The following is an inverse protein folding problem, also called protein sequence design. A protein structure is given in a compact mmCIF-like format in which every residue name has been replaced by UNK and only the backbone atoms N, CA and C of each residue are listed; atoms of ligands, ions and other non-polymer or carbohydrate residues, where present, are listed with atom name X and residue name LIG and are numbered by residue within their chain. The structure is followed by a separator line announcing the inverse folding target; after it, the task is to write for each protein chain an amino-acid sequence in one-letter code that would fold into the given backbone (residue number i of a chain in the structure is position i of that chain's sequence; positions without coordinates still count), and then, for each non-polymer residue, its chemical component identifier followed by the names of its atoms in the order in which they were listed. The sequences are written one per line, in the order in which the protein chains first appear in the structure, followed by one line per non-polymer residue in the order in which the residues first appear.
data_IF_581935015309
#
_entry.id   IF_581935015309
#
_cell.length_a   1.000
_cell.length_b   1.000
_cell.length_c   1.000
_cell.angle_alpha   90.00
_cell.angle_beta   90.00
_cell.angle_gamma   90.00
#
_symmetry.space_group_name_H-M   'P 1'
#
loop_
_entity.id
_entity.type
_entity.pdbx_description
1 polymer ?
#
# COMPACT_ATOMS: atom_id res chain seq x y z
N UNK A 1 -1.46 -18.28 -22.10
CA UNK A 1 -1.52 -17.28 -20.82
C UNK A 1 -0.76 -15.75 -21.38
N UNK A 2 -1.72 -14.81 -22.20
CA UNK A 2 -1.83 -13.51 -22.30
C UNK A 2 -0.16 -13.12 -21.96
N UNK A 3 -0.36 -13.03 -20.20
CA UNK A 3 1.16 -12.82 -19.96
C UNK A 3 2.35 -13.15 -20.41
N UNK A 4 2.60 -14.19 -20.68
CA UNK A 4 3.30 -15.21 -20.92
C UNK A 4 3.97 -15.77 -22.11
N UNK A 5 3.07 -15.45 -23.00
CA UNK A 5 2.48 -15.68 -25.09
C UNK A 5 2.71 -14.61 -24.89
N UNK A 6 3.36 -13.78 -25.90
CA UNK A 6 3.10 -12.85 -26.97
C UNK A 6 2.31 -12.79 -28.05
N UNK A 7 2.15 -14.13 -28.32
CA UNK A 7 1.18 -14.85 -29.82
C UNK A 7 0.03 -14.69 -28.87
N UNK A 8 -0.49 -14.88 -27.79
CA UNK A 8 -2.23 -14.89 -27.51
C UNK A 8 -2.71 -13.64 -27.03
N UNK A 9 -2.79 -12.67 -27.94
CA UNK A 9 -3.34 -11.17 -27.32
C UNK A 9 -4.60 -11.55 -27.59
N UNK A 10 -5.27 -11.55 -26.22
CA UNK A 10 -6.50 -11.52 -25.98
C UNK A 10 -7.54 -10.52 -26.28
N UNK A 11 -6.48 -8.82 -26.29
CA UNK A 11 -7.10 -7.74 -26.34
C UNK A 11 -7.39 -7.37 -27.82
N UNK A 12 -6.67 -8.28 -28.97
CA UNK A 12 -6.65 -8.02 -30.37
C UNK A 12 -8.25 -7.69 -30.99
N UNK A 13 -8.63 -6.46 -31.22
CA UNK A 13 -9.85 -5.94 -31.44
C UNK A 13 -11.01 -5.34 -30.16
N UNK A 14 -10.40 -5.58 -28.82
CA UNK A 14 -11.44 -4.77 -28.00
C UNK A 14 -11.25 -3.34 -28.19
N UNK A 15 -12.26 -2.92 -28.38
CA UNK A 15 -12.41 -1.28 -28.35
C UNK A 15 -12.63 -0.83 -27.60
N UNK A 16 -11.95 0.39 -26.73
CA UNK A 16 -12.50 1.54 -25.84
C UNK A 16 -13.31 0.97 -24.39
N UNK A 17 -12.95 0.31 -24.03
CA UNK A 17 -13.86 -0.68 -23.00
C UNK A 17 -13.54 -0.51 -21.82
N UNK A 18 -13.92 0.22 -20.86
CA UNK A 18 -13.56 0.47 -19.34
C UNK A 18 -13.19 -0.67 -18.53
N UNK A 19 -12.08 -1.09 -18.64
CA UNK A 19 -11.66 -2.29 -18.20
C UNK A 19 -12.53 -2.51 -16.43
N UNK A 20 -12.11 -1.45 -16.35
CA UNK A 20 -12.69 -0.66 -14.37
C UNK A 20 -13.81 -1.04 -14.59
N UNK A 21 -14.82 -0.74 -15.41
CA UNK A 21 -15.86 -0.10 -15.02
C UNK A 21 -16.58 -1.64 -15.30
N UNK A 22 -15.95 -2.53 -16.37
CA UNK A 22 -16.86 -4.18 -16.70
C UNK A 22 -16.44 -5.13 -15.21
N UNK A 23 -15.05 -4.96 -14.88
CA UNK A 23 -14.57 -5.79 -13.70
C UNK A 23 -15.64 -5.77 -12.44
N UNK A 24 -16.11 -4.64 -12.74
CA UNK A 24 -17.05 -3.43 -11.20
C UNK A 24 -18.41 -4.11 -11.51
N UNK A 25 -18.85 -4.45 -12.72
CA UNK A 25 -19.95 -4.79 -13.18
C UNK A 25 -19.82 -6.56 -12.83
N UNK A 26 -19.07 -7.05 -13.71
CA UNK A 26 -18.91 -8.36 -13.55
C UNK A 26 -18.46 -8.54 -11.18
N UNK A 27 -17.88 -7.61 -10.67
CA UNK A 27 -17.85 -7.71 -9.07
C UNK A 27 -19.42 -7.89 -8.49
N UNK A 28 -20.05 -6.79 -8.64
CA UNK A 28 -21.23 -6.61 -8.20
C UNK A 28 -22.25 -7.99 -8.74
N UNK A 29 -22.26 -8.45 -9.73
CA UNK A 29 -23.17 -9.53 -9.66
C UNK A 29 -22.49 -10.98 -9.12
N UNK A 30 -21.44 -11.11 -8.43
CA UNK A 30 -20.84 -11.90 -8.10
C UNK A 30 -21.11 -11.65 -6.22
N UNK A 31 -21.51 -10.65 -6.30
CA UNK A 31 -21.16 -9.85 -4.78
C UNK A 31 -20.31 -8.92 -4.01
N UNK A 32 -19.20 -8.84 -4.80
CA UNK A 32 -17.87 -8.34 -4.61
C UNK A 32 -18.05 -6.89 -5.08
N UNK A 33 -17.41 -6.23 -4.11
CA UNK A 33 -17.28 -4.66 -4.39
C UNK A 33 -16.19 -4.39 -5.04
N UNK A 34 -16.50 -2.77 -5.38
CA UNK A 34 -15.72 -2.22 -7.00
C UNK A 34 -14.14 -2.33 -5.58
N UNK A 35 -13.68 -2.48 -7.29
CA UNK A 35 -11.91 -2.31 -6.84
C UNK A 35 -11.46 -1.26 -5.97
N UNK A 36 -11.90 0.05 -6.68
CA UNK A 36 -11.54 1.34 -5.72
C UNK A 36 -11.75 1.18 -4.28
N UNK A 37 -12.67 1.01 -4.00
CA UNK A 37 -13.01 0.28 -2.50
C UNK A 37 -11.56 -0.34 -1.58
N UNK A 38 -10.90 -1.42 -2.58
CA UNK A 38 -9.60 -2.17 -1.87
C UNK A 38 -8.57 -1.01 -1.73
N UNK A 39 -7.89 -1.32 -0.26
CA UNK A 39 -7.06 -0.73 0.39
C UNK A 39 -7.46 0.96 0.53
N UNK A 40 -8.52 1.31 0.62
CA UNK A 40 -8.87 2.13 1.28
C UNK A 40 -8.23 3.70 1.99
N UNK A 41 -7.38 3.01 2.57
CA UNK A 41 -6.58 3.87 3.24
C UNK A 41 -5.06 4.08 2.53
N UNK A 42 -4.21 2.36 2.38
CA UNK A 42 -2.78 2.52 1.82
C UNK A 42 -2.79 3.02 0.73
N UNK A 43 -3.65 3.12 0.03
CA UNK A 43 -3.37 3.99 -1.70
C UNK A 43 -3.16 5.51 -1.40
N UNK A 44 -4.70 6.28 -1.01
CA UNK A 44 -4.25 7.72 -0.92
C UNK A 44 -2.81 8.07 0.09
N UNK A 45 -2.45 6.80 1.35
CA UNK A 45 -1.81 7.71 1.74
C UNK A 45 -0.08 7.29 1.61
N UNK A 46 -0.45 6.24 0.57
CA UNK A 46 1.34 5.47 -0.09
C UNK A 46 2.45 6.38 -0.32
N UNK A 47 1.98 7.82 -0.89
CA UNK A 47 2.67 8.77 -1.17
C UNK A 47 3.45 9.12 -0.08
N UNK A 48 3.30 9.46 1.57
CA UNK A 48 3.50 9.64 2.58
C UNK A 48 4.65 8.55 3.04
N UNK A 49 4.16 7.52 2.77
CA UNK A 49 5.10 6.01 3.19
C UNK A 49 6.16 6.14 2.54
N UNK A 50 6.02 6.36 1.04
CA UNK A 50 7.05 6.37 0.58
C UNK A 50 8.02 7.52 0.91
N UNK A 51 7.61 8.82 1.42
CA UNK A 51 8.50 9.92 1.82
C UNK A 51 9.01 9.70 2.89
N UNK A 52 8.00 8.86 4.04
CA UNK A 52 8.82 7.82 5.56
C UNK A 52 9.82 7.60 5.50
N UNK A 53 9.98 6.23 3.76
CA UNK A 53 11.16 5.37 4.32
C UNK A 53 12.01 6.37 3.23
N UNK A 54 12.19 7.47 2.25
CA UNK A 54 12.72 7.76 1.81
C UNK A 54 13.94 8.89 3.16
N UNK A 55 12.88 9.47 3.55
CA UNK A 55 14.26 9.88 5.07
C UNK A 55 14.54 9.01 6.01
N UNK A 56 14.04 7.94 6.17
CA UNK A 56 14.58 6.80 6.77
C UNK A 56 16.03 6.24 6.09
N UNK A 57 15.64 5.99 5.27
CA UNK A 57 17.23 5.99 3.74
C UNK A 57 18.16 6.82 4.33
N UNK A 58 17.56 8.79 3.41
CA UNK A 58 18.82 9.42 4.08
C UNK A 58 18.91 9.36 5.45
N UNK A 59 18.70 8.67 6.13
CA UNK A 59 18.93 9.02 7.51
C UNK A 59 20.13 8.18 7.82
N UNK A 60 19.72 6.94 7.30
CA UNK A 60 20.82 5.67 7.14
C UNK A 60 21.98 5.91 6.58
N UNK A 61 21.90 6.64 5.16
CA UNK A 61 23.46 6.95 4.60
C UNK A 61 24.39 7.80 5.46
N UNK A 62 23.44 8.53 6.37
CA UNK A 62 24.66 9.41 7.07
C UNK A 62 25.13 8.88 8.38
N UNK A 63 26.53 8.26 8.67
CA UNK A 63 27.03 7.82 10.27
C UNK A 63 27.01 8.51 10.77
N UNK A 64 27.12 10.04 10.81
CA UNK A 64 26.98 10.70 12.06
C UNK A 64 25.87 10.79 12.33
N UNK A 65 25.94 10.94 14.01
CA UNK A 65 24.42 10.71 13.96
C UNK A 65 23.75 12.52 15.21
N UNK A 66 24.51 12.90 14.89
CA UNK A 66 24.00 14.77 15.18
C UNK A 66 23.44 15.15 13.51
N UNK A 67 24.01 15.31 12.70
CA UNK A 67 23.33 15.12 11.28
C UNK A 67 22.65 14.40 10.69
N UNK A 68 22.80 12.65 11.36
CA UNK A 68 21.26 12.09 10.74
C UNK A 68 20.00 12.84 11.71
N UNK A 69 20.44 12.84 12.85
CA UNK A 69 18.98 13.63 13.79
C UNK A 69 18.74 14.61 13.01
N UNK A 70 19.48 15.98 12.65
CA UNK A 70 19.10 16.83 11.72
C UNK A 70 18.04 16.08 9.90
N UNK A 71 18.66 15.27 9.52
CA UNK A 71 17.95 15.07 8.61
C UNK A 71 16.61 14.26 8.58
N UNK A 72 17.05 13.17 9.50
CA UNK A 72 15.40 12.64 10.31
C UNK A 72 14.21 13.75 10.38
N UNK A 73 14.80 14.78 11.68
CA UNK A 73 13.87 15.42 11.91
C UNK A 73 13.68 16.64 10.79
N UNK A 74 14.28 17.36 9.63
CA UNK A 74 14.30 18.00 8.93
C UNK A 74 12.91 17.23 7.87
N UNK A 75 13.28 16.14 7.50
CA UNK A 75 12.57 15.28 6.60
C UNK A 75 11.26 14.62 7.34
N UNK A 76 11.28 14.21 8.49
CA UNK A 76 9.72 13.92 8.57
C UNK A 76 8.94 15.10 9.09
N UNK A 77 9.61 15.91 9.40
CA UNK A 77 9.11 17.63 9.27
C UNK A 77 8.26 17.58 8.37
N UNK A 78 9.17 17.54 7.48
CA UNK A 78 9.07 18.39 5.89
C UNK A 78 7.85 17.04 5.59
N UNK A 79 7.71 15.79 5.40
CA UNK A 79 6.88 14.60 5.31
C UNK A 79 5.40 14.78 5.85
N UNK A 80 5.35 14.84 7.67
CA UNK A 80 4.34 15.04 8.58
C UNK A 80 3.41 16.95 7.94
N UNK A 81 4.21 17.58 7.55
CA UNK A 81 3.44 18.98 7.27
C UNK A 81 2.96 18.70 5.67
N UNK A 82 3.19 17.98 4.53
CA UNK A 82 2.93 17.74 3.36
C UNK A 82 1.53 17.08 3.60
N UNK A 83 1.98 15.85 4.47
CA UNK A 83 0.59 15.09 4.90
C UNK A 83 -0.17 15.83 5.49
N UNK A 84 -0.43 17.12 6.13
CA UNK A 84 -0.97 17.34 6.79
C UNK A 84 -2.26 18.62 5.81
N UNK A 85 -1.20 19.31 5.35
CA UNK A 85 -1.67 19.83 4.25
C UNK A 85 -2.29 19.32 3.00
N UNK A 86 -2.11 18.14 2.29
CA UNK A 86 -2.60 17.81 1.49
C UNK A 86 -4.07 17.03 1.88
N UNK A 87 -3.94 16.13 3.33
CA UNK A 87 -5.02 15.78 3.63
C UNK A 87 -6.12 16.72 3.93
N UNK A 88 -6.11 17.43 4.96
CA UNK A 88 -6.54 18.83 5.96
C UNK A 88 -6.98 19.54 4.74
N UNK A 89 -5.71 20.59 4.21
CA UNK A 89 -5.82 22.09 3.82
C UNK A 89 -6.28 21.68 2.90
N UNK A 90 -5.75 20.92 1.26
CA UNK A 90 -6.44 20.56 0.05
C UNK A 90 -7.54 19.31 0.17
N UNK A 91 -8.25 19.30 1.27
CA UNK A 91 -9.33 18.49 1.46
C UNK A 91 -9.11 16.77 0.77
N UNK A 92 -8.21 16.52 0.22
CA UNK A 92 -7.70 15.31 -0.41
C UNK A 92 -8.40 13.99 0.62
N UNK A 93 -8.45 14.10 2.36
CA UNK A 93 -9.06 13.18 2.25
C UNK A 93 -10.87 12.92 2.67
N UNK A 94 -11.12 14.11 2.72
CA UNK A 94 -12.74 14.70 2.10
C UNK A 94 -13.16 14.01 0.83
N UNK A 95 -12.31 14.33 -0.23
CA UNK A 95 -12.63 13.70 -1.29
C UNK A 95 -12.49 12.79 -1.83
N UNK A 96 -11.30 12.05 -1.01
CA UNK A 96 -11.09 10.47 -1.34
C UNK A 96 -12.52 9.24 -0.78
N UNK A 97 -13.20 10.08 0.56
CA UNK A 97 -13.92 9.74 0.97
C UNK A 97 -15.76 9.71 0.77
N UNK A 98 -15.34 10.45 -0.41
CA UNK A 98 -16.84 11.02 -0.51
C UNK A 98 -16.26 10.42 -2.38
N UNK A 99 -15.29 9.77 -3.11
CA UNK A 99 -15.25 8.92 -3.88
C UNK A 99 -15.51 7.83 -4.03
N UNK A 100 -14.73 7.30 -2.80
CA UNK A 100 -15.03 5.55 -2.35
C UNK A 100 -16.86 5.41 -1.78
N UNK A 101 -17.05 6.47 -1.40
CA UNK A 101 -18.73 6.23 -1.26
C UNK A 101 -19.87 6.28 -2.20
N UNK A 102 -19.45 7.69 -3.41
CA UNK A 102 -20.07 7.44 -4.55
C UNK A 102 -19.83 6.11 -5.42
N UNK A 103 -18.72 5.53 -5.46
CA UNK A 103 -18.02 3.73 -6.05
C UNK A 103 -18.75 3.08 -5.72
N UNK A 104 -18.71 2.90 -4.28
CA UNK A 104 -20.23 2.16 -3.67
C UNK A 104 -21.29 2.02 -3.76
N UNK A 105 -21.89 3.52 -4.20
CA UNK A 105 -23.32 3.65 -4.01
C UNK A 105 -23.90 3.28 -5.71
N UNK A 106 -23.14 3.68 -6.10
CA UNK A 106 -22.86 3.33 -7.79
C UNK A 106 -23.16 1.68 -7.66
N UNK A 107 -22.58 0.67 -7.07
CA UNK A 107 -23.23 -0.51 -7.36
C UNK A 107 -24.30 -0.97 -6.05
N UNK A 108 -24.62 -0.15 -5.24
CA UNK A 108 -25.16 -1.00 -3.87
C UNK A 108 -25.86 -0.12 -3.33
N UNK A 109 -27.58 -0.38 -3.46
CA UNK A 109 -28.54 0.64 -2.75
C UNK A 109 -28.75 0.58 -1.09
N UNK A 110 -27.79 0.73 -0.50
CA UNK A 110 -27.43 0.86 1.58
C UNK A 110 -26.78 1.63 1.96
N UNK A 111 -27.68 2.66 1.57
CA UNK A 111 -26.51 4.19 2.20
C UNK A 111 -26.65 4.26 3.73
N UNK A 112 -27.08 3.31 4.30
CA UNK A 112 -26.99 3.67 6.08
C UNK A 112 -25.78 2.89 6.26
N UNK A 113 -25.35 1.51 5.47
CA UNK A 113 -23.87 0.90 5.52
C UNK A 113 -22.99 1.67 4.55
N UNK A 114 -23.31 2.75 3.59
CA UNK A 114 -22.51 3.00 2.94
C UNK A 114 -21.54 4.45 3.32
N UNK A 115 -22.67 5.01 4.46
CA UNK A 115 -22.22 5.97 5.34
C UNK A 115 -21.70 5.48 6.41
N UNK A 116 -21.80 4.30 6.81
CA UNK A 116 -20.65 3.92 8.19
C UNK A 116 -19.86 3.33 7.46
N UNK A 117 -19.35 2.67 6.43
CA UNK A 117 -18.18 3.16 5.41
C UNK A 117 -17.18 4.13 5.32
N UNK A 118 -18.04 4.99 4.84
CA UNK A 118 -17.60 6.23 4.62
C UNK A 118 -16.58 7.06 5.95
N UNK A 119 -17.49 6.79 7.06
CA UNK A 119 -17.41 6.92 8.28
C UNK A 119 -15.77 6.17 8.86
N UNK A 120 -16.02 4.93 8.59
CA UNK A 120 -15.30 3.85 9.35
C UNK A 120 -13.66 4.41 8.17
N UNK A 121 -13.68 4.24 6.75
CA UNK A 121 -12.47 5.20 6.29
C UNK A 121 -11.75 6.23 6.42
N UNK A 122 -12.80 7.43 6.62
CA UNK A 122 -11.93 8.45 7.70
C UNK A 122 -11.75 8.49 8.95
N UNK A 123 -12.05 7.68 9.71
CA UNK A 123 -11.43 7.32 11.31
C UNK A 123 -10.20 6.32 11.13
N UNK A 124 -10.11 5.49 10.02
CA UNK A 124 -8.82 4.81 10.38
C UNK A 124 -7.80 5.37 9.15
N UNK A 125 -8.20 6.30 8.66
CA UNK A 125 -7.49 7.44 7.86
C UNK A 125 -6.36 8.10 8.73
N UNK A 126 -7.37 8.86 9.83
CA UNK A 126 -6.96 10.12 10.66
C UNK A 126 -6.10 9.14 12.26
N UNK A 127 -6.12 7.75 12.15
CA UNK A 127 -5.54 7.18 13.26
C UNK A 127 -4.17 6.57 12.51
N UNK A 128 -4.28 6.13 10.67
CA UNK A 128 -2.99 6.14 9.97
C UNK A 128 -2.07 7.51 10.47
N UNK A 129 -2.58 8.62 10.00
CA UNK A 129 -1.98 9.94 9.66
C UNK A 129 -1.89 9.87 11.13
N UNK A 130 -2.20 9.98 12.41
CA UNK A 130 -1.35 10.32 13.94
C UNK A 130 -0.23 8.86 13.59
N UNK A 131 -0.95 7.60 13.60
CA UNK A 131 0.21 6.21 14.15
C UNK A 131 1.79 6.83 13.07
N UNK A 132 1.24 7.14 11.59
CA UNK A 132 2.59 7.69 11.03
C UNK A 132 3.25 8.79 11.61
N UNK A 133 2.73 9.65 12.15
CA UNK A 133 3.19 11.37 12.93
C UNK A 133 4.59 10.31 13.74
N UNK A 134 3.70 9.69 15.14
CA UNK A 134 3.95 8.68 15.90
C UNK A 134 4.86 8.08 16.13
N UNK A 135 4.98 7.31 14.49
CA UNK A 135 5.76 6.31 13.71
C UNK A 135 7.25 7.26 13.72
N UNK A 136 6.93 8.28 13.20
CA UNK A 136 8.50 9.64 13.13
C UNK A 136 8.53 9.40 14.27
N UNK A 137 8.37 10.32 15.28
CA UNK A 137 8.72 10.26 16.58
C UNK A 137 9.67 9.40 17.41
N UNK A 138 8.87 8.01 17.49
CA UNK A 138 9.69 6.64 17.72
C UNK A 138 10.87 6.83 17.06
N UNK A 139 10.91 6.97 15.95
CA UNK A 139 12.55 6.77 15.08
C UNK A 139 13.28 7.54 14.94
N UNK A 140 13.09 9.02 15.83
CA UNK A 140 14.15 9.76 16.02
C UNK A 140 14.10 9.13 17.47
N UNK A 141 13.50 9.33 18.40
CA UNK A 141 13.73 8.97 19.44
C UNK A 141 14.62 7.94 19.49
N UNK A 142 14.68 6.47 19.03
CA UNK A 142 15.04 5.28 18.60
C UNK A 142 16.34 5.80 18.22
N UNK A 143 16.72 6.60 17.34
CA UNK A 143 17.70 6.88 16.69
C UNK A 143 18.57 7.61 17.38
N UNK A 144 17.76 8.81 18.53
CA UNK A 144 18.67 9.44 19.53
C UNK A 144 19.13 8.51 20.79
N UNK A 145 18.52 7.68 21.15
CA UNK A 145 18.53 7.07 21.96
C UNK A 145 19.64 6.04 22.28
N UNK A 146 18.99 5.07 21.49
CA UNK A 146 19.98 3.91 21.14
C UNK A 146 20.51 3.27 19.36
N UNK A 147 22.20 3.12 19.86
CA UNK A 147 23.19 3.49 18.58
C UNK A 147 22.39 2.26 17.48
N UNK A 148 22.17 0.69 17.90
CA UNK A 148 21.57 -0.18 16.69
C UNK A 148 19.85 0.04 16.18
N UNK A 149 19.47 1.31 16.75
CA UNK A 149 18.09 1.65 16.15
C UNK A 149 18.20 2.19 14.91
N UNK A 150 19.60 2.76 14.69
CA UNK A 150 19.45 3.00 13.30
C UNK A 150 19.51 1.98 11.80
N UNK A 151 20.01 0.67 12.26
CA UNK A 151 19.70 -0.20 11.27
C UNK A 151 18.00 -0.10 11.12
N UNK A 152 17.08 -0.11 11.73
CA UNK A 152 15.63 0.07 11.31
C UNK A 152 15.31 0.76 10.62
N UNK A 153 15.89 2.10 10.32
CA UNK A 153 16.14 3.07 9.17
C UNK A 153 16.43 2.50 8.18
N UNK A 154 17.56 1.28 7.81
CA UNK A 154 17.88 0.14 6.32
C UNK A 154 16.60 -0.51 6.23
N UNK A 155 16.47 -1.45 7.49
CA UNK A 155 15.60 -2.49 7.76
C UNK A 155 14.41 -2.41 7.16
N UNK A 156 13.41 -1.83 8.25
CA UNK A 156 11.72 -1.25 7.89
C UNK A 156 11.57 -1.13 6.33
N UNK A 157 12.45 0.18 5.37
CA UNK A 157 11.81 0.24 4.44
C UNK A 157 12.60 -0.91 3.47
N UNK A 158 13.66 -1.95 3.33
CA UNK A 158 14.16 -3.26 3.35
C UNK A 158 12.83 -4.10 2.82
N UNK A 159 11.79 -4.58 3.66
CA UNK A 159 11.22 -5.21 3.88
C UNK A 159 9.19 -4.60 3.32
N UNK A 160 9.68 -3.55 2.56
CA UNK A 160 8.40 -2.98 1.23
C UNK A 160 7.50 -4.39 0.57
N UNK A 161 8.53 -5.19 0.11
CA UNK A 161 8.24 -6.09 -0.89
C UNK A 161 7.25 -6.91 -0.54
N UNK A 162 8.00 -7.05 0.90
CA UNK A 162 6.82 -8.45 1.88
C UNK A 162 5.88 -7.66 2.37
N UNK A 163 5.77 -6.64 3.13
CA UNK A 163 4.85 -5.61 3.53
C UNK A 163 4.02 -5.71 1.88
N UNK A 164 4.03 -5.15 0.75
CA UNK A 164 3.17 -5.48 -0.09
C UNK A 164 2.20 -6.35 -0.47
N UNK A 165 3.23 -7.61 -0.38
CA UNK A 165 2.62 -9.28 -0.48
C UNK A 165 1.35 -9.41 0.37
N UNK A 166 1.47 -9.15 1.98
CA UNK A 166 0.91 -9.70 2.79
C UNK A 166 -0.24 -8.48 2.51
N UNK A 167 0.06 -7.07 2.65
CA UNK A 167 -1.50 -5.97 2.19
C UNK A 167 -2.36 -6.71 0.81
N UNK A 168 -1.52 -7.10 -0.22
CA UNK A 168 -1.86 -7.30 -1.49
C UNK A 168 -2.71 -8.62 -0.90
N UNK A 169 -2.50 -9.54 -0.38
CA UNK A 169 -3.13 -10.89 -0.45
C UNK A 169 -4.26 -10.66 0.99
N UNK A 170 -3.98 -9.98 1.73
CA UNK A 170 -5.09 -9.70 2.95
C UNK A 170 -6.32 -9.06 2.06
N UNK A 171 -5.97 -8.04 1.20
CA UNK A 171 -7.42 -7.36 0.67
C UNK A 171 -7.82 -8.08 -0.99
N UNK A 172 -7.07 -9.31 -1.24
CA UNK A 172 -7.87 -10.10 -2.30
C UNK A 172 -8.45 -11.26 -1.53
N UNK A 173 -8.00 -11.98 0.01
CA UNK A 173 -8.74 -12.70 1.02
C UNK A 173 -9.97 -11.59 1.45
N UNK A 174 -10.21 -10.95 1.84
CA UNK A 174 -11.41 -10.47 2.34
C UNK A 174 -12.07 -9.98 1.11
N UNK A 175 -11.92 -9.41 -0.29
CA UNK A 175 -12.49 -9.26 -1.52
C UNK A 175 -13.44 -10.53 -1.50
N UNK A 176 -12.93 -11.68 -1.72
CA UNK A 176 -13.11 -13.09 -1.41
C UNK A 176 -14.43 -13.99 -0.44
N UNK A 177 -14.18 -13.20 -0.04
CA UNK A 177 -14.64 -13.56 1.66
C UNK A 177 -15.60 -13.17 2.68
N UNK A 178 -15.92 -11.56 1.98
CA UNK A 178 -16.92 -10.32 2.44
C UNK A 178 -17.85 -9.92 1.16
N UNK A 179 -18.06 -11.06 0.18
CA UNK A 179 -19.09 -10.88 -0.60
C UNK A 179 -20.77 -10.36 -0.18
N UNK A 180 -21.29 -9.68 -0.47
CA UNK A 180 -22.65 -9.11 -0.80
C UNK A 180 -23.55 -10.10 -0.90
N UNK A 181 -24.54 -10.62 0.33
CA UNK A 181 -25.43 -11.55 -0.57
C UNK A 181 -26.77 -11.01 -1.20
N UNK A 182 -26.30 -9.91 -1.87
CA UNK A 182 -27.56 -9.37 -2.99
C UNK A 182 -26.68 -10.02 -4.80
N UNK A 183 -25.55 -10.22 -4.40
CA UNK A 183 -25.25 -10.66 -6.02
C UNK A 183 -26.18 -12.04 -6.47
N UNK A 184 -25.99 -11.12 -7.58
CA UNK A 184 -27.13 -12.19 -8.53
C UNK A 184 -26.68 -13.81 -9.05
N UNK A 185 -25.13 -14.02 -8.66
CA UNK A 185 -25.12 -15.14 -8.51
C UNK A 185 -24.04 -15.64 -7.03
N UNK A 186 -24.76 -16.49 -6.66
CA UNK A 186 -24.07 -16.46 -5.01
C UNK A 186 -22.47 -17.59 -5.57
N UNK A 187 -21.35 -17.20 -5.24
CA UNK A 187 -19.85 -17.51 -5.38
C UNK A 187 -19.47 -17.94 -3.88
N UNK A 188 -19.29 -19.48 -3.67
CA UNK A 188 -18.61 -19.64 -2.74
C UNK A 188 -17.19 -19.01 -1.99
N UNK A 189 -17.29 -18.82 -1.02
CA UNK A 189 -16.23 -17.76 -0.63
C UNK A 189 -14.78 -18.49 -1.41
N UNK A 190 -13.74 -17.68 -1.86
CA UNK A 190 -13.07 -17.71 -2.52
C UNK A 190 -11.08 -17.05 -2.22
N UNK A 191 -10.14 -16.92 -2.53
CA UNK A 191 -9.14 -16.08 -2.74
C UNK A 191 -8.55 -16.01 -4.31
N UNK A 192 -9.03 -14.82 -4.75
CA UNK A 192 -8.06 -14.17 -5.54
C UNK A 192 -6.30 -15.19 -5.96
N UNK A 193 -5.95 -15.48 -6.80
CA UNK A 193 -4.89 -15.87 -7.21
C UNK A 193 -3.67 -15.08 -7.08
N UNK A 194 -3.21 -14.87 -5.76
CA UNK A 194 -1.99 -13.94 -5.48
C UNK A 194 -0.82 -14.16 -6.61
N UNK A 195 -0.31 -14.78 -7.32
CA UNK A 195 0.50 -15.13 -8.36
C UNK A 195 0.10 -16.63 -9.15
N UNK A 196 0.22 -16.19 -10.37
CA UNK A 196 0.01 -16.96 -11.18
C UNK A 196 -1.19 -16.78 -12.12
N UNK A 197 -1.97 -18.35 -12.62
CA UNK A 197 -3.51 -18.28 -12.61
C UNK A 197 -4.20 -18.80 -12.41
N UNK A 198 -5.50 -18.06 -12.06
CA UNK A 198 -6.22 -18.22 -11.24
C UNK A 198 -7.99 -18.52 -12.60
N UNK A 199 -8.84 -19.15 -11.75
CA UNK A 199 -9.75 -19.50 -12.41
C UNK A 199 -11.45 -19.38 -11.06
N UNK A 200 -11.68 -18.18 -11.95
CA UNK A 200 -13.25 -17.98 -11.28
C UNK A 200 -14.50 -17.99 -11.95
N UNK A 201 -14.94 -18.66 -12.06
CA UNK A 201 -16.33 -19.44 -12.87
C UNK A 201 -15.24 -19.53 -14.27
N UNK A 202 -16.16 -18.77 -15.34
CA UNK A 202 -15.91 -18.72 -16.90
C UNK A 202 -14.39 -18.01 -16.80
N UNK A 203 -13.88 -17.10 -16.40
CA UNK A 203 -13.02 -16.27 -16.33
C UNK A 203 -11.64 -16.64 -15.83
N UNK A 204 -10.59 -16.61 -16.88
CA UNK A 204 -9.47 -17.02 -16.16
C UNK A 204 -8.38 -15.51 -15.31
N UNK A 205 -7.79 -15.06 -14.68
CA UNK A 205 -7.28 -14.39 -13.69
C UNK A 205 -6.07 -14.43 -14.36
N UNK A 206 -5.08 -13.72 -14.42
CA UNK A 206 -3.89 -13.53 -14.77
C UNK A 206 -2.61 -12.48 -13.56
N UNK A 207 -2.44 -12.80 -12.85
CA UNK A 207 -1.65 -12.32 -11.44
C UNK A 207 -0.02 -12.45 -11.40
N UNK A 208 0.90 -11.51 -12.42
CA UNK A 208 2.45 -11.54 -12.57
C UNK A 208 2.72 -10.29 -11.65
N UNK A 209 3.63 -10.47 -11.08
CA UNK A 209 4.68 -8.66 -10.52
C UNK A 209 5.06 -8.37 -12.14
N UNK A 210 5.06 -7.27 -12.08
CA UNK A 210 5.16 -6.49 -12.96
C UNK A 210 6.60 -5.29 -12.69
N UNK A 211 7.12 -4.82 -13.32
CA UNK A 211 8.70 -4.55 -13.41
C UNK A 211 8.68 -3.38 -11.98
N UNK A 212 7.61 -3.02 -11.34
CA UNK A 212 7.65 -2.06 -9.96
C UNK A 212 8.36 -2.81 -9.42
N UNK A 213 7.71 -4.46 -8.80
CA UNK A 213 7.84 -5.08 -7.74
C UNK A 213 9.14 -5.76 -7.57
N UNK A 214 9.84 -5.85 -9.54
CA UNK A 214 11.18 -6.52 -9.57
C UNK A 214 11.90 -5.40 -8.80
N UNK A 215 11.76 -4.15 -9.10
CA UNK A 215 12.83 -2.82 -8.26
C UNK A 215 12.18 -2.84 -7.26
N UNK A 216 11.68 -3.09 -5.85
CA UNK A 216 11.36 -3.41 -4.70
C UNK A 216 12.27 -4.75 -4.10
N UNK A 217 12.42 -5.83 -4.87
CA UNK A 217 13.15 -6.94 -4.28
C UNK A 217 14.69 -6.34 -4.61
N UNK A 218 15.06 -6.01 -5.86
CA UNK A 218 16.18 -5.24 -6.16
C UNK A 218 16.79 -4.29 -4.60
N UNK A 219 15.89 -2.96 -4.47
CA UNK A 219 15.74 -2.50 -3.21
C UNK A 219 16.29 -3.35 -1.97
N UNK A 220 15.41 -3.98 -1.62
CA UNK A 220 15.79 -4.80 -0.33
C UNK A 220 16.85 -5.38 -0.55
N UNK A 221 16.96 -6.00 -1.45
CA UNK A 221 18.69 -6.90 -1.61
C UNK A 221 19.94 -5.68 -1.39
N UNK A 222 19.38 -4.88 -2.10
CA UNK A 222 20.82 -3.57 -1.73
C UNK A 222 20.55 -3.19 -0.35
N UNK A 223 19.93 -2.98 0.20
CA UNK A 223 19.56 -2.11 1.37
C UNK A 223 19.79 -3.57 2.73
N UNK A 224 19.42 -4.71 2.83
CA UNK A 224 20.17 -5.89 3.43
C UNK A 224 21.57 -5.54 3.37
N UNK A 225 22.00 -5.81 2.40
CA UNK A 225 23.69 -5.66 2.38
C UNK A 225 24.24 -4.73 2.81
N UNK A 226 23.77 -3.19 2.66
CA UNK A 226 23.87 -2.12 3.14
C UNK A 226 23.54 -1.98 4.55
N UNK A 227 22.89 -2.64 5.02
CA UNK A 227 22.55 -3.20 6.63
C UNK A 227 23.60 -3.75 7.14
N UNK A 228 23.79 -5.24 6.15
CA UNK A 228 25.14 -5.58 7.29
C UNK A 228 26.69 -4.99 6.92
N UNK A 229 26.96 -4.49 6.35
CA UNK A 229 28.07 -3.52 5.99
C UNK A 229 27.76 -2.43 6.91
N UNK A 230 26.81 -1.63 7.69
CA UNK A 230 26.63 -0.48 8.44
C UNK A 230 26.64 -1.50 10.16
N UNK A 231 26.25 -3.05 10.11
CA UNK A 231 26.18 -3.27 11.32
C UNK A 231 27.95 -3.78 11.57
N UNK A 232 28.99 -4.32 10.85
CA UNK A 232 29.87 -4.49 10.92
C UNK A 232 30.77 -3.23 10.72
N UNK A 233 30.65 -2.21 10.06
CA UNK A 233 31.41 -0.79 10.68
C UNK A 233 30.96 -0.47 12.30
N UNK A 234 29.55 -0.71 12.97
CA UNK A 234 29.40 -0.30 14.15
C UNK A 234 29.81 -1.39 14.68
N UNK A 235 30.47 -2.48 14.43
CA UNK A 235 30.93 -3.36 15.45
C UNK A 235 33.20 -2.76 15.50
N UNK A 236 33.47 -3.02 14.49
CA UNK A 236 34.32 -2.15 14.22
C UNK A 236 34.66 -0.14 14.90
N UNK A 237 33.42 0.18 15.09
CA UNK A 237 33.77 1.25 15.80
C UNK A 237 33.76 2.58 14.57
N UNK A 238 34.01 2.20 13.55
CA UNK A 238 34.04 3.37 12.38
C UNK A 238 32.59 4.10 11.99
N UNK A 239 31.68 3.56 12.56
CA UNK A 239 30.35 4.43 12.03
C UNK A 239 29.89 4.44 13.75
N UNK A 240 28.69 5.67 13.85
CA UNK A 240 28.15 5.81 15.00
C UNK A 240 29.00 7.21 16.35
#
# INVERSE_FOLDING_TARGET
NPITDAKKDVDKGAEGLDCVHEMNTINHYVGMFPISTGAPVEKPLAKFFFGFFAVMIAGFMVPKRKTRLLILSAGFTAVAAWMLVDQYVLGALNAHVASYMHDAATFFNEPEKINAWGHNVRTISHIAIVGLIVAMLIVIAGVAKIRQFSLLLALVPSLLPVFFVITYAGWLWFFGHNMDPWGAFTVKPFMPTVFGEGKVAQFSTYSYPYWGYAMLLLVMACLLLALLIRRKQMREGTAE
#
